data_IF_870536388619
#
_entry.id   IF_870536388619
#
_cell.length_a   1.000
_cell.length_b   1.000
_cell.length_c   1.000
_cell.angle_alpha   90.00
_cell.angle_beta   90.00
_cell.angle_gamma   90.00
#
_symmetry.space_group_name_H-M   'P 1'
#
loop_
_entity.id
_entity.type
_entity.pdbx_description
1 polymer ?
#
# COMPACT_ATOMS: atom_id res chain seq x y z
N UNK A 1 -1.80 22.16 17.97
CA UNK A 1 -2.37 20.51 17.42
C UNK A 1 -2.03 20.22 16.00
N UNK A 2 -2.23 18.95 15.70
CA UNK A 2 -2.11 18.43 14.71
C UNK A 2 -3.17 17.32 14.32
N UNK A 3 -3.79 17.00 12.92
CA UNK A 3 -4.91 15.92 12.82
C UNK A 3 -4.28 15.02 11.83
N UNK A 4 -4.85 13.88 11.77
CA UNK A 4 -4.52 12.92 10.89
C UNK A 4 -5.58 12.65 9.60
N UNK A 5 -5.12 13.13 8.57
CA UNK A 5 -6.61 12.88 8.09
C UNK A 5 -5.75 11.21 6.96
N UNK A 6 -6.89 11.06 6.24
CA UNK A 6 -6.44 9.59 5.00
C UNK A 6 -6.43 10.56 3.75
N UNK A 7 -4.93 10.61 3.64
CA UNK A 7 -4.57 10.99 2.41
C UNK A 7 -5.46 10.48 1.02
N UNK A 8 -4.90 9.16 0.94
CA UNK A 8 -5.62 8.36 -0.18
C UNK A 8 -5.58 6.47 -0.01
N UNK A 9 -6.71 6.32 -1.04
CA UNK A 9 -7.24 4.51 -0.67
C UNK A 9 -6.83 4.17 -1.79
N UNK A 10 -6.26 2.82 -1.68
CA UNK A 10 -6.82 1.91 -2.85
C UNK A 10 -8.20 0.92 -2.60
N UNK A 11 -9.12 0.82 -2.53
CA UNK A 11 -10.33 0.14 -2.20
C UNK A 11 -10.63 -0.85 -2.67
N UNK A 12 -10.79 -2.25 -1.74
CA UNK A 12 -10.58 -3.64 -2.27
C UNK A 12 -9.93 -4.01 -3.36
N UNK A 13 -8.79 -3.82 -3.52
CA UNK A 13 -7.72 -4.20 -4.42
C UNK A 13 -7.31 -5.67 -3.87
N UNK A 14 -7.18 -6.66 -5.32
CA UNK A 14 -6.59 -7.67 -5.13
C UNK A 14 -5.08 -8.58 -5.29
N UNK A 15 -4.84 -8.95 -3.76
CA UNK A 15 -3.52 -9.45 -3.93
C UNK A 15 -2.98 -10.27 -5.40
N UNK A 16 -1.73 -9.71 -6.35
CA UNK A 16 -1.58 -10.52 -7.31
C UNK A 16 -0.57 -11.26 -7.09
N UNK A 17 0.47 -11.19 -6.02
CA UNK A 17 1.57 -11.68 -5.98
C UNK A 17 1.78 -11.80 -4.40
N UNK A 18 2.37 -12.93 -4.03
CA UNK A 18 3.45 -12.66 -2.60
C UNK A 18 4.21 -13.50 -2.66
N UNK A 19 5.70 -13.18 -1.43
CA UNK A 19 6.80 -13.59 -1.52
C UNK A 19 7.80 -13.45 -0.33
N UNK A 20 7.61 -14.80 0.46
CA UNK A 20 8.11 -14.26 1.66
C UNK A 20 9.62 -13.92 1.82
N UNK A 21 10.47 -14.05 1.11
CA UNK A 21 11.99 -14.08 0.77
C UNK A 21 11.87 -12.38 0.29
N UNK A 22 11.03 -11.67 0.08
CA UNK A 22 11.03 -10.42 -0.10
C UNK A 22 10.76 -9.19 0.58
N UNK A 23 11.98 -8.28 0.88
CA UNK A 23 11.72 -7.72 2.06
C UNK A 23 11.11 -6.36 2.43
N UNK A 24 10.11 -6.56 3.17
CA UNK A 24 9.52 -5.23 4.11
C UNK A 24 8.63 -4.12 3.26
N UNK A 25 8.19 -4.81 1.64
CA UNK A 25 7.57 -3.56 1.24
C UNK A 25 6.25 -4.35 0.27
N UNK A 26 5.77 -3.01 -0.16
CA UNK A 26 3.84 -3.87 -0.82
C UNK A 26 4.66 -2.80 -2.33
N UNK A 27 4.62 -3.27 -3.50
CA UNK A 27 4.65 -3.39 -5.28
C UNK A 27 3.25 -3.16 -5.02
N UNK A 28 3.42 -1.76 -5.94
CA UNK A 28 1.34 -1.19 -6.61
C UNK A 28 1.75 -0.85 -7.78
N UNK A 29 1.10 -1.38 -8.69
CA UNK A 29 0.83 -0.62 -9.90
C UNK A 29 1.26 0.82 -10.01
N UNK A 30 1.67 0.88 -11.23
CA UNK A 30 2.53 2.57 -11.34
C UNK A 30 0.95 3.33 -11.64
N UNK A 31 0.09 2.63 -12.32
CA UNK A 31 -1.28 4.19 -12.84
C UNK A 31 -1.96 3.74 -11.75
N UNK A 32 -2.20 2.67 -10.51
CA UNK A 32 -2.29 3.13 -8.93
C UNK A 32 -1.73 4.42 -8.00
N UNK A 33 -0.45 4.14 -8.38
CA UNK A 33 -0.24 4.86 -7.50
C UNK A 33 -0.17 6.77 -8.11
N UNK A 34 0.20 6.75 -9.32
CA UNK A 34 -0.98 8.16 -10.19
C UNK A 34 -1.92 8.34 -9.66
N UNK A 35 -3.08 7.58 -9.66
CA UNK A 35 -3.93 8.15 -9.34
C UNK A 35 -4.58 8.32 -8.00
N UNK A 36 -3.86 7.84 -6.95
CA UNK A 36 -3.92 8.08 -5.50
C UNK A 36 -2.94 8.97 -5.38
N UNK A 37 -1.93 9.76 -6.19
CA UNK A 37 -0.84 10.90 -5.79
C UNK A 37 0.20 10.35 -4.57
N UNK A 38 0.18 9.03 -4.53
CA UNK A 38 1.58 8.52 -3.54
C UNK A 38 2.09 8.78 -4.57
N UNK A 39 3.90 8.79 -3.60
CA UNK A 39 5.17 8.89 -4.00
C UNK A 39 5.63 7.71 -3.21
N UNK A 40 7.17 6.91 -4.33
CA UNK A 40 7.52 5.87 -3.87
C UNK A 40 8.05 6.15 -2.16
N UNK A 41 8.19 5.41 -1.32
CA UNK A 41 8.50 5.11 -0.26
C UNK A 41 7.52 5.74 0.81
N UNK A 42 6.34 5.77 0.21
CA UNK A 42 5.75 6.69 1.25
C UNK A 42 4.46 5.37 2.25
N UNK A 43 4.47 5.50 3.89
CA UNK A 43 4.38 5.02 4.74
C UNK A 43 2.71 4.79 4.52
N UNK A 44 2.56 3.28 4.38
CA UNK A 44 1.30 2.47 3.78
C UNK A 44 0.46 2.09 4.80
N UNK A 45 -0.42 1.87 5.24
CA UNK A 45 -1.47 0.96 5.84
C UNK A 45 -2.02 0.07 5.15
N UNK A 46 -1.92 -1.19 5.22
CA UNK A 46 -2.36 -2.43 4.62
C UNK A 46 -3.49 -2.97 5.62
N UNK A 47 -4.58 -3.29 5.12
CA UNK A 47 -6.10 -4.10 5.85
C UNK A 47 -6.68 -5.08 5.01
N UNK A 48 -6.06 -6.61 5.39
CA UNK A 48 -6.50 -7.64 4.73
C UNK A 48 -7.51 -8.05 5.09
N UNK A 49 -9.20 -8.04 3.95
CA UNK A 49 -10.32 -8.63 4.25
C UNK A 49 -10.39 -9.80 4.25
N UNK A 50 -9.42 -10.97 3.93
CA UNK A 50 -9.66 -12.28 4.25
C UNK A 50 -9.45 -12.85 5.71
N UNK A 51 -8.58 -11.83 6.02
CA UNK A 51 -8.02 -12.67 7.70
C UNK A 51 -8.09 -11.63 8.68
N UNK A 52 -8.47 -10.38 8.56
CA UNK A 52 -8.26 -9.37 9.69
C UNK A 52 -6.81 -8.65 9.77
N UNK A 53 -5.58 -8.94 8.83
CA UNK A 53 -4.64 -9.09 9.45
C UNK A 53 -4.26 -7.56 9.00
N UNK A 54 -3.84 -6.72 9.84
CA UNK A 54 -3.52 -4.77 9.44
C UNK A 54 -1.78 -4.76 10.47
N UNK A 55 -1.31 -4.06 8.86
CA UNK A 55 0.05 -3.56 8.96
C UNK A 55 0.55 -2.69 8.39
N UNK A 56 1.58 -2.07 8.58
CA UNK A 56 2.51 -1.00 7.87
C UNK A 56 3.21 -1.34 7.00
N UNK A 57 3.65 -0.18 6.04
CA UNK A 57 4.69 -1.03 5.37
C UNK A 57 4.98 0.11 4.26
N UNK A 58 6.31 0.32 3.47
CA UNK A 58 6.14 1.43 2.65
C UNK A 58 5.88 1.08 1.01
N UNK A 59 5.39 1.58 -0.16
CA UNK A 59 5.18 1.39 -1.09
C UNK A 59 6.57 1.51 -2.07
N UNK A 60 6.32 0.13 -3.35
CA UNK A 60 7.20 0.99 -4.36
C UNK A 60 6.40 0.72 -5.56
N UNK A 61 6.86 1.44 -6.27
CA UNK A 61 6.06 1.28 -8.35
C UNK A 61 6.47 0.23 -8.57
N UNK A 62 5.52 -0.83 -9.03
CA UNK A 62 5.61 -1.49 -9.71
C UNK A 62 6.17 -1.01 -11.21
N UNK A 63 7.33 -1.64 -11.71
CA UNK A 63 8.28 -0.88 -13.18
C UNK A 63 7.44 -1.95 -14.47
#
# INVERSE_FOLDING_TARGET
>A
MYRKLLRSKIHRATVTDSNLDYEGSITIDSDLIKKTGMVEYELVQVVNLNNGARFETHDHACR
#
